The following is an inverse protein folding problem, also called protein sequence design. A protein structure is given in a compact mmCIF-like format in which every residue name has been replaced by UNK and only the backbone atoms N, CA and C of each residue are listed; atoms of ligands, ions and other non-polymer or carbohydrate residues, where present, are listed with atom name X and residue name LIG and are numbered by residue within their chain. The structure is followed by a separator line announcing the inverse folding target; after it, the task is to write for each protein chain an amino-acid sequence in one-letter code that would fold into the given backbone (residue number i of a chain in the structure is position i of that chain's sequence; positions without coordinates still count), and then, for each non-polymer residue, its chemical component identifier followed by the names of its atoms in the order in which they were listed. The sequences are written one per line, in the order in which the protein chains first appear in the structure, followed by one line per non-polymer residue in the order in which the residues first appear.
data_IF_084002361222
#
_entry.id   IF_084002361222
#
_cell.length_a   1.000
_cell.length_b   1.000
_cell.length_c   1.000
_cell.angle_alpha   90.00
_cell.angle_beta   90.00
_cell.angle_gamma   90.00
#
_symmetry.space_group_name_H-M   'P 1'
#
loop_
_entity.id
_entity.type
_entity.pdbx_description
1 polymer ?
#
# COMPACT_ATOMS: atom_id res chain seq x y z
N UNK A 1 -6.66 16.43 3.16
CA UNK A 1 -7.22 15.29 3.40
C UNK A 1 -6.57 13.95 2.73
N UNK A 2 -6.13 12.73 3.14
CA UNK A 2 -5.50 12.22 2.05
C UNK A 2 -7.13 10.70 2.58
N UNK A 3 -6.95 10.44 1.39
CA UNK A 3 -8.33 9.42 1.76
C UNK A 3 -8.29 7.67 0.94
N UNK A 4 -8.33 6.49 0.93
CA UNK A 4 -7.87 5.49 0.40
C UNK A 4 -9.26 4.79 0.00
N UNK A 5 -9.23 3.83 -0.89
CA UNK A 5 -10.61 3.30 -1.84
C UNK A 5 -9.90 2.32 -2.72
N UNK A 6 -10.48 0.83 -2.33
CA UNK A 6 -10.67 -0.30 -2.87
C UNK A 6 -11.37 -0.36 -4.20
N UNK A 7 -11.29 -0.60 -5.34
CA UNK A 7 -12.07 -1.04 -6.26
C UNK A 7 -11.87 -2.49 -6.75
N UNK A 8 -13.24 -3.16 -6.73
CA UNK A 8 -13.51 -4.82 -7.17
C UNK A 8 -13.49 -4.88 -8.40
N UNK A 9 -13.75 -6.07 -8.78
CA UNK A 9 -14.25 -6.25 -10.22
C UNK A 9 -15.25 -6.27 -10.05
N UNK A 10 -16.09 -6.30 -11.24
CA UNK A 10 -17.53 -6.60 -11.62
C UNK A 10 -17.87 -7.86 -11.64
N UNK A 11 -18.94 -8.64 -11.07
CA UNK A 11 -19.38 -10.16 -10.45
C UNK A 11 -18.59 -11.21 -10.29
N UNK A 12 -18.90 -12.22 -10.04
CA UNK A 12 -18.24 -13.36 -9.64
C UNK A 12 -16.84 -13.66 -10.56
N UNK A 13 -15.78 -13.65 -9.72
CA UNK A 13 -14.74 -14.38 -9.92
C UNK A 13 -14.17 -15.67 -10.11
N UNK A 14 -13.53 -15.92 -11.16
CA UNK A 14 -13.15 -17.80 -10.76
C UNK A 14 -11.84 -18.21 -9.86
N UNK A 15 -12.43 -19.43 -9.68
CA UNK A 15 -11.46 -20.07 -8.84
C UNK A 15 -9.91 -19.87 -9.67
N UNK A 16 -8.88 -20.18 -8.32
CA UNK A 16 -7.00 -20.60 -9.54
C UNK A 16 -7.03 -19.21 -9.77
N UNK A 17 -7.57 -17.97 -9.79
CA UNK A 17 -6.83 -16.98 -10.25
C UNK A 17 -7.25 -15.34 -9.11
N UNK A 18 -6.34 -14.73 -8.65
CA UNK A 18 -6.64 -13.28 -7.85
C UNK A 18 -7.54 -12.54 -8.45
N UNK A 19 -8.52 -11.85 -8.01
CA UNK A 19 -9.22 -10.60 -8.28
C UNK A 19 -8.39 -9.80 -8.45
N UNK A 20 -8.88 -8.92 -9.29
CA UNK A 20 -7.99 -7.91 -10.58
C UNK A 20 -8.59 -6.41 -8.69
N UNK A 21 -8.11 -6.26 -7.80
CA UNK A 21 -8.95 -5.30 -7.12
C UNK A 21 -7.57 -4.20 -7.00
N UNK A 22 -8.52 -3.24 -7.33
CA UNK A 22 -7.18 -1.78 -7.17
C UNK A 22 -7.81 -1.23 -5.65
N UNK A 23 -6.47 -0.23 -5.32
CA UNK A 23 -6.89 0.47 -4.59
C UNK A 23 -6.65 1.94 -5.29
N UNK A 24 -7.16 3.00 -4.81
CA UNK A 24 -6.67 4.44 -5.02
C UNK A 24 -6.50 5.39 -3.77
N UNK A 25 -5.40 5.88 -4.56
CA UNK A 25 -4.63 7.15 -3.06
C UNK A 25 -5.52 8.44 -3.56
N UNK A 26 -6.36 9.60 -2.62
CA UNK A 26 -6.99 10.44 -3.40
C UNK A 26 -6.08 11.83 -2.24
N UNK A 27 -5.94 12.75 -2.32
CA UNK A 27 -5.93 13.88 -1.98
C UNK A 27 -7.30 14.89 -2.18
N UNK A 28 -8.42 14.08 -0.83
CA UNK A 28 -9.72 14.99 -0.70
C UNK A 28 -9.10 16.67 -0.20
N UNK A 29 -8.19 16.87 -0.01
CA UNK A 29 -8.30 18.50 0.63
C UNK A 29 -7.72 19.51 0.08
N UNK A 30 -7.60 20.36 0.33
CA UNK A 30 -7.57 21.96 -0.15
C UNK A 30 -5.94 22.52 -0.55
N UNK A 31 -4.93 21.55 -0.48
CA UNK A 31 -3.82 21.79 0.05
C UNK A 31 -2.90 20.42 -0.69
N UNK A 32 -1.85 20.59 -1.61
CA UNK A 32 -0.80 19.51 -1.87
C UNK A 32 -0.18 19.08 -1.01
N UNK A 33 -0.59 17.38 -1.14
CA UNK A 33 0.32 16.65 -0.25
C UNK A 33 1.82 15.59 -0.73
N UNK A 34 2.56 15.16 0.00
CA UNK A 34 3.45 14.02 -0.85
C UNK A 34 3.19 12.86 -0.54
N UNK A 35 3.41 11.58 -1.07
CA UNK A 35 3.03 10.25 -0.48
C UNK A 35 3.68 9.55 -1.37
N UNK A 36 3.88 8.27 -1.11
CA UNK A 36 4.65 7.28 -1.96
C UNK A 36 3.68 6.20 -2.08
N UNK A 37 3.65 5.59 -3.21
CA UNK A 37 2.77 3.86 -3.46
C UNK A 37 3.41 2.83 -2.45
N UNK A 38 3.07 1.86 -2.96
CA UNK A 38 3.73 0.73 -2.22
C UNK A 38 5.05 0.37 -2.56
N UNK A 39 5.64 0.66 -1.71
CA UNK A 39 6.91 0.34 -1.44
C UNK A 39 7.88 -0.96 -1.33
N UNK A 40 8.67 -1.84 -1.26
CA UNK A 40 9.68 -2.54 -1.06
C UNK A 40 9.53 -2.71 0.43
N UNK A 41 8.83 -3.12 0.86
CA UNK A 41 9.31 -3.27 2.49
C UNK A 41 8.05 -2.72 3.32
N UNK A 42 7.07 -1.83 2.37
CA UNK A 42 5.60 -1.98 3.18
C UNK A 42 4.75 -2.31 3.39
N UNK A 43 4.65 -3.45 2.57
CA UNK A 43 3.64 -4.53 2.89
C UNK A 43 3.98 -5.08 4.33
N UNK A 44 5.60 -5.72 4.50
CA UNK A 44 5.74 -6.71 5.73
C UNK A 44 6.33 -5.75 7.08
N UNK A 45 6.27 -4.56 7.01
CA UNK A 45 6.32 -3.52 8.16
C UNK A 45 7.80 -3.52 8.08
N UNK A 46 8.91 -3.69 7.04
CA UNK A 46 10.23 -3.19 7.79
C UNK A 46 10.34 -1.76 6.78
N UNK A 47 9.62 -0.85 6.16
CA UNK A 47 9.62 0.38 6.17
C UNK A 47 8.14 1.04 6.23
N UNK A 48 8.23 2.40 6.14
CA UNK A 48 7.16 3.08 5.83
C UNK A 48 7.24 3.65 4.10
N UNK A 49 6.06 4.06 3.89
CA UNK A 49 4.46 3.71 4.64
C UNK A 49 4.35 2.27 4.73
N UNK A 50 3.55 2.46 5.43
CA UNK A 50 2.62 0.65 5.40
C UNK A 50 1.77 0.77 4.97
N UNK A 51 1.63 -0.55 3.86
CA UNK A 51 0.44 -1.31 3.59
C UNK A 51 -0.29 -2.07 4.38
N UNK A 52 -1.10 -2.25 4.50
CA UNK A 52 -1.89 -3.32 5.66
C UNK A 52 -2.86 -3.84 4.98
N UNK A 53 -2.43 -4.89 3.89
CA UNK A 53 -3.78 -5.48 3.06
C UNK A 53 -4.17 -6.90 4.15
N UNK A 54 -5.69 -7.00 3.88
CA UNK A 54 -5.92 -8.42 4.66
C UNK A 54 -7.24 -8.77 3.75
N UNK A 55 -6.70 -10.55 3.54
CA UNK A 55 -8.33 -11.25 3.09
C UNK A 55 -8.21 -11.77 4.56
N UNK A 56 -9.97 -11.97 4.04
CA UNK A 56 -10.37 -12.63 5.44
C UNK A 56 -11.51 -13.49 4.29
N UNK A 57 -12.32 -14.71 4.90
CA UNK A 57 -13.25 -15.59 4.81
C UNK A 57 -14.90 -15.29 5.23
N UNK A 58 -15.84 -14.55 4.06
CA UNK A 58 -16.52 -13.84 5.21
C UNK A 58 -17.88 -15.04 5.82
N UNK A 59 -17.44 -16.25 5.75
CA UNK A 59 -18.35 -17.28 6.16
C UNK A 59 -17.90 -17.19 7.42
N UNK A 60 -16.57 -17.42 7.75
CA UNK A 60 -16.26 -17.54 8.69
C UNK A 60 -15.33 -16.65 9.48
N UNK A 61 -15.46 -15.49 9.46
CA UNK A 61 -14.07 -14.27 9.24
C UNK A 61 -12.68 -14.47 9.54
N UNK A 62 -11.86 -15.85 9.06
CA UNK A 62 -10.35 -16.41 8.84
C UNK A 62 -10.10 -15.03 8.54
N UNK A 63 -8.97 -15.02 8.70
CA UNK A 63 -7.93 -13.90 7.60
C UNK A 63 -7.22 -15.62 6.84
N UNK A 64 -7.70 -15.14 5.56
CA UNK A 64 -6.61 -16.47 4.77
C UNK A 64 -5.91 -15.36 4.05
N UNK A 65 -5.36 -14.63 3.59
CA UNK A 65 -4.68 -13.68 3.56
C UNK A 65 -4.03 -12.28 4.35
N UNK A 66 -2.50 -12.11 4.95
CA UNK A 66 -1.97 -11.18 5.35
C UNK A 66 -0.50 -11.14 4.91
N UNK A 67 0.51 -9.90 4.52
CA UNK A 67 1.33 -9.79 4.44
C UNK A 67 2.12 -10.75 5.25
N UNK A 68 3.17 -11.56 4.61
CA UNK A 68 4.05 -12.53 4.78
C UNK A 68 5.08 -11.98 6.02
N UNK A 69 5.80 -12.21 6.58
CA UNK A 69 7.08 -11.51 7.57
C UNK A 69 7.83 -11.83 6.42
N UNK A 70 8.70 -10.30 6.87
CA UNK A 70 10.28 -10.22 5.97
C UNK A 70 11.38 -11.31 6.18
N UNK A 71 11.39 -12.00 4.78
CA UNK A 71 12.25 -13.32 5.54
C UNK A 71 14.07 -12.63 5.23
N UNK A 72 13.57 -11.47 4.55
CA UNK A 72 15.32 -10.66 4.53
C UNK A 72 14.86 -9.14 4.89
N UNK A 73 15.86 -8.27 5.49
CA UNK A 73 15.26 -7.19 5.74
C UNK A 73 16.13 -5.93 4.97
N UNK A 74 16.58 -6.37 3.67
CA UNK A 74 17.12 -5.52 2.70
C UNK A 74 15.89 -5.04 2.00
N UNK A 75 15.77 -3.53 2.42
CA UNK A 75 14.72 -3.17 1.79
C UNK A 75 15.69 -2.09 0.88
N UNK A 76 15.31 -1.92 -0.47
CA UNK A 76 16.10 -0.91 -1.25
C UNK A 76 15.82 0.23 -0.83
N UNK A 77 16.65 1.61 -1.70
CA UNK A 77 17.12 2.59 -0.84
C UNK A 77 15.59 3.51 -1.79
N UNK A 78 15.31 4.57 -0.66
CA UNK A 78 13.71 5.04 -1.16
C UNK A 78 14.75 6.16 -1.77
N UNK A 79 13.98 6.63 -2.98
CA UNK A 79 14.37 7.72 -3.82
C UNK A 79 13.34 8.89 -4.29
N UNK A 80 13.80 10.29 -4.35
CA UNK A 80 12.91 11.31 -4.77
C UNK A 80 12.37 11.11 -5.54
N UNK A 81 11.67 9.80 -7.06
CA UNK A 81 11.06 9.87 -7.29
C UNK A 81 10.34 8.88 -7.26
N UNK A 82 10.10 8.49 -5.96
CA UNK A 82 9.41 7.84 -5.58
C UNK A 82 8.24 8.34 -4.63
N UNK A 83 9.01 9.22 -4.34
CA UNK A 83 7.49 10.40 -3.54
C UNK A 83 7.06 11.55 -4.59
N UNK A 84 5.70 11.36 -4.02
CA UNK A 84 4.44 11.72 -5.67
C UNK A 84 4.08 13.01 -4.46
N UNK A 85 4.07 14.17 -5.55
CA UNK A 85 3.17 14.95 -5.13
C UNK A 85 1.45 14.93 -5.65
N UNK A 86 0.46 15.16 -4.70
CA UNK A 86 -0.86 15.00 -5.47
C UNK A 86 -1.43 16.51 -5.25
N UNK A 87 -1.62 16.99 -6.03
CA UNK A 87 -2.54 18.14 -6.11
C UNK A 87 -3.96 18.48 -5.56
N UNK A 88 -4.75 19.07 -5.14
CA UNK A 88 -6.33 18.98 -4.72
C UNK A 88 -6.83 18.38 -6.09
N UNK A 89 -7.81 17.29 -5.20
CA UNK A 89 -8.67 16.37 -6.00
C UNK A 89 -8.38 15.38 -7.16
N UNK A 90 -6.49 15.15 -7.16
CA UNK A 90 -5.91 14.00 -7.77
C UNK A 90 -5.13 13.00 -6.87
N UNK A 91 -5.74 11.82 -7.71
CA UNK A 91 -5.68 10.60 -7.06
C UNK A 91 -4.96 10.16 -8.08
N UNK A 92 -4.31 8.26 -7.46
CA UNK A 92 -3.25 7.74 -8.17
C UNK A 92 -3.60 6.15 -7.67
N UNK A 93 -2.90 5.02 -8.22
CA UNK A 93 -3.33 3.76 -7.67
C UNK A 93 -1.68 3.30 -7.01
N UNK A 94 -1.38 3.50 -5.40
CA UNK A 94 -0.06 2.87 -4.99
C UNK A 94 0.39 1.48 -5.40
N UNK A 95 -0.60 1.00 -6.18
CA UNK A 95 0.07 -0.34 -6.31
C UNK A 95 0.37 -0.75 -8.02
N UNK A 96 0.79 0.60 -8.43
CA UNK A 96 1.19 0.18 -10.10
C UNK A 96 1.29 1.94 -10.51
N UNK A 97 2.86 1.48 -11.47
CA UNK A 97 3.15 2.65 -11.92
C UNK A 97 5.12 3.03 -11.26
N UNK A 98 5.50 3.61 -11.98
CA UNK A 98 7.17 3.94 -11.48
C UNK A 98 6.74 4.54 -9.79
N UNK A 99 7.94 3.16 -9.59
CA UNK A 99 8.78 3.19 -7.91
C UNK A 99 7.25 2.41 -7.04
N UNK A 100 6.08 2.08 -7.83
CA UNK A 100 5.30 1.86 -7.02
C UNK A 100 5.71 0.07 -7.24
N UNK A 101 5.18 -0.63 -6.18
CA UNK A 101 5.28 -2.53 -6.10
C UNK A 101 3.77 -2.83 -5.99
N UNK A 102 3.09 -4.07 -6.85
CA UNK A 102 1.69 -4.22 -6.09
C UNK A 102 1.71 -4.72 -5.07
N UNK A 103 0.65 -4.90 -4.39
CA UNK A 103 -0.23 -5.15 -3.58
C UNK A 103 -0.16 -6.23 -3.71
N UNK A 104 0.96 -7.28 -3.12
CA UNK A 104 1.33 -8.56 -3.41
C UNK A 104 0.26 -9.78 -2.62
N UNK A 105 -0.15 -9.15 -1.33
CA UNK A 105 -1.01 -9.83 -0.63
C UNK A 105 -2.57 -10.26 -1.89
N UNK A 106 -2.92 -8.82 -2.14
CA UNK A 106 -4.24 -9.17 -3.23
C UNK A 106 -3.27 -9.73 -4.28
N UNK A 107 -2.14 -9.34 -4.97
CA UNK A 107 -2.05 -10.48 -6.30
C UNK A 107 -1.80 -11.60 -5.89
N UNK A 108 -1.43 -11.86 -5.14
CA UNK A 108 -1.13 -13.67 -4.61
C UNK A 108 -2.46 -14.15 -4.02
N UNK A 109 -3.30 -13.73 -3.77
CA UNK A 109 -4.09 -14.13 -2.79
C UNK A 109 -5.27 -15.39 -3.98
N UNK A 110 -5.20 -16.60 -4.16
CA UNK A 110 -6.13 -17.45 -5.09
C UNK A 110 -6.52 -18.35 -4.47
N UNK A 111 -8.19 -18.09 -4.33
CA UNK A 111 -8.89 -19.04 -4.02
C UNK A 111 -9.21 -20.38 -4.32
N UNK A 112 -9.07 -21.45 -3.60
CA UNK A 112 -9.38 -22.64 -4.90
C UNK A 112 -10.87 -23.30 -4.20
N UNK A 113 -11.30 -22.65 -3.27
CA UNK A 113 -12.43 -23.13 -2.70
C UNK A 113 -13.75 -22.14 -3.58
N UNK A 114 -14.88 -22.39 -3.75
CA UNK A 114 -16.05 -21.00 -4.02
C UNK A 114 -16.31 -20.55 -2.63
N UNK A 115 -16.90 -19.20 -2.40
CA UNK A 115 -16.88 -18.33 -1.37
C UNK A 115 -17.01 -16.72 -1.88
N UNK A 116 -17.07 -16.16 -0.51
CA UNK A 116 -17.25 -14.57 -0.42
C UNK A 116 -15.70 -14.26 0.53
N UNK A 117 -15.28 -13.57 -0.44
CA UNK A 117 -13.60 -13.10 0.31
C UNK A 117 -13.49 -11.21 0.68
N UNK A 118 -13.53 -10.95 1.73
CA UNK A 118 -13.66 -9.96 1.82
C UNK A 118 -11.92 -9.04 2.23
N UNK A 119 -11.66 -8.17 1.39
CA UNK A 119 -10.44 -7.54 0.67
C UNK A 119 -10.32 -6.07 1.68
N UNK A 120 -9.28 -6.19 2.71
CA UNK A 120 -9.56 -4.84 3.28
C UNK A 120 -7.82 -4.00 3.36
N UNK A 121 -7.58 -2.84 3.56
CA UNK A 121 -6.16 -2.42 3.34
C UNK A 121 -6.51 -0.95 3.94
N UNK A 122 -4.97 -0.68 4.58
CA UNK A 122 -5.34 0.13 5.84
C UNK A 122 -4.25 1.16 5.02
N UNK A 123 -3.55 2.12 5.13
CA UNK A 123 -2.50 3.11 4.87
C UNK A 123 -1.90 3.89 6.21
N UNK A 124 -0.72 3.30 6.57
CA UNK A 124 -0.15 4.54 7.90
C UNK A 124 0.89 4.93 7.17
N UNK A 125 1.07 6.14 7.59
CA UNK A 125 2.06 7.52 7.36
C UNK A 125 2.99 7.78 8.38
N UNK A 126 2.49 7.17 9.93
CA UNK A 126 2.82 7.77 11.17
C UNK A 126 4.50 7.43 12.00
N UNK A 127 5.16 7.10 10.74
CA UNK A 127 6.23 6.87 11.14
C UNK A 127 7.08 7.81 12.03
N UNK A 128 7.59 7.66 13.16
CA UNK A 128 8.22 8.36 14.18
C UNK A 128 9.18 9.07 13.62
N UNK A 129 9.78 8.63 13.28
CA UNK A 129 11.38 9.62 12.18
C UNK A 129 11.26 9.43 11.15
N UNK A 130 12.09 10.26 9.91
CA UNK A 130 11.26 10.21 8.88
C UNK A 130 12.67 8.78 8.04
N UNK A 131 14.09 8.76 8.84
CA UNK A 131 14.35 7.99 8.28
C UNK A 131 14.34 6.36 8.41
N UNK A 132 12.97 6.13 9.22
CA UNK A 132 12.24 5.02 8.73
C UNK A 132 11.55 4.51 7.64
N UNK A 133 11.48 5.57 6.39
CA UNK A 133 11.06 5.56 5.02
C UNK A 133 12.18 5.00 3.96
N UNK A 134 13.70 5.16 4.90
CA UNK A 134 14.37 5.01 3.55
C UNK A 134 15.03 3.65 3.04
N UNK A 135 14.43 2.97 3.84
CA UNK A 135 15.10 1.16 3.97
C UNK A 135 16.48 0.89 4.69
N UNK A 136 17.03 0.01 4.08
CA UNK A 136 17.94 -0.57 5.07
C UNK A 136 19.51 -0.81 4.04
N UNK A 137 19.50 -0.56 2.80
CA UNK A 137 20.02 -1.70 1.87
C UNK A 137 20.74 -0.10 0.79
N UNK A 138 22.06 0.12 0.50
CA UNK A 138 22.26 0.83 -0.54
C UNK A 138 21.44 2.51 -0.57
N UNK A 139 22.34 3.14 0.93
CA UNK A 139 21.25 4.17 1.59
C UNK A 139 22.35 5.71 0.90
N UNK A 140 21.70 6.46 0.03
CA UNK A 140 21.65 7.66 -0.44
C UNK A 140 23.23 8.44 0.32
N UNK A 141 24.13 9.13 -0.31
CA UNK A 141 24.99 9.77 0.46
C UNK A 141 24.73 10.90 1.01
N UNK A 142 25.36 11.60 1.90
CA UNK A 142 24.90 12.58 2.61
C UNK A 142 23.68 14.08 2.61
N UNK A 143 24.07 14.10 1.57
CA UNK A 143 23.63 15.43 0.83
C UNK A 143 22.15 15.17 0.40
N UNK A 144 22.09 13.90 -0.70
CA UNK A 144 21.21 13.46 -0.86
C UNK A 144 20.24 12.85 -0.43
N UNK A 145 20.75 12.14 0.97
CA UNK A 145 19.77 11.84 2.30
C UNK A 145 19.34 13.57 2.77
N UNK A 146 20.19 14.29 3.24
CA UNK A 146 19.09 15.16 4.02
C UNK A 146 17.92 15.85 2.80
N UNK A 147 18.06 16.17 1.56
CA UNK A 147 17.35 16.53 0.97
C UNK A 147 16.07 15.64 0.48
N UNK A 148 16.49 14.32 1.08
CA UNK A 148 14.91 12.71 1.13
C UNK A 148 14.23 13.39 2.36
N UNK A 149 14.96 13.00 3.28
CA UNK A 149 14.52 13.51 4.72
C UNK A 149 13.61 14.56 4.79
N UNK A 150 14.11 16.04 4.39
CA UNK A 150 13.29 16.72 4.23
C UNK A 150 11.80 16.82 3.09
N UNK A 151 12.31 15.97 2.36
CA UNK A 151 10.99 15.81 1.47
C UNK A 151 9.88 14.61 2.41
N UNK A 152 10.33 13.72 2.15
CA UNK A 152 10.18 12.56 4.05
C UNK A 152 8.94 13.56 4.72
N UNK A 153 9.57 14.38 5.22
CA UNK A 153 8.91 15.34 6.35
C UNK A 153 7.63 16.20 5.81
N UNK A 154 7.65 16.36 4.52
CA UNK A 154 6.51 16.84 3.94
C UNK A 154 5.20 16.06 3.74
N UNK A 155 5.43 14.11 3.98
CA UNK A 155 4.28 13.54 4.26
C UNK A 155 3.19 13.74 5.32
N UNK A 156 1.91 14.06 4.99
CA UNK A 156 0.88 13.74 5.93
C UNK A 156 1.11 12.77 6.91
N UNK A 157 1.46 12.93 8.06
CA UNK A 157 1.20 12.21 9.19
C UNK A 157 -0.35 11.21 9.59
N UNK A 158 -0.65 10.44 9.07
CA UNK A 158 -1.77 9.81 9.06
C UNK A 158 -2.28 8.65 8.91
N UNK A 159 -3.56 7.65 9.40
CA UNK A 159 -3.74 5.97 9.00
C UNK A 159 -4.71 6.65 8.13
N UNK A 160 -5.01 6.26 7.75
CA UNK A 160 -6.32 5.72 6.36
C UNK A 160 -6.84 4.45 6.28
N UNK A 161 -7.99 4.16 6.17
CA UNK A 161 -8.40 2.77 5.91
C UNK A 161 -9.52 2.62 5.09
N UNK A 162 -9.51 2.17 4.01
CA UNK A 162 -10.66 1.92 2.66
C UNK A 162 -11.76 1.39 3.23
N UNK A 163 -13.11 1.46 2.84
CA UNK A 163 -14.13 0.62 3.07
C UNK A 163 -13.76 -0.57 2.26
N UNK A 164 -13.69 -2.11 3.20
CA UNK A 164 -13.66 -3.24 2.67
C UNK A 164 -14.52 -3.84 1.37
N UNK A 165 -13.96 -4.57 0.87
CA UNK A 165 -14.83 -4.72 -0.64
C UNK A 165 -14.78 -6.91 -0.11
N UNK A 166 -16.05 -6.99 -0.97
CA UNK A 166 -16.14 -8.29 -0.61
C UNK A 166 -16.61 -8.44 -2.31
N UNK A 167 -15.39 -9.92 -2.31
CA UNK A 167 -15.58 -9.95 -3.75
C UNK A 167 -15.93 -12.32 -4.00
N UNK A 168 -17.03 -12.37 -4.35
CA UNK A 168 -17.47 -13.88 -4.76
C UNK A 168 -16.76 -14.25 -5.74
N UNK A 169 -16.30 -15.54 -5.32
CA UNK A 169 -15.18 -16.59 -6.17
C UNK A 169 -16.72 -17.72 -6.68
N UNK A 170 -16.43 -18.46 -7.60
CA UNK A 170 -17.34 -19.56 -7.91
C UNK A 170 -16.47 -20.23 -9.34
#
# INVERSE_FOLDING_TARGET
MLDLVLYGPGGPQPLGRPAPVRAEIRNTGSRDLWIAGVLDGSENGLRWPRYLPTVTCAEDGGVVARPAPAEDPLVGPLRPGDLRRLAPGESFDPATGPGCLPLMTFAHFVPQRPGRFRYALSLSTEAARPEEWLGGFGLPDDSEREALLALVARVPRTTVTAAPLDVDFR
#
